data_IF_337967014383
#
_entry.id   IF_337967014383
#
_cell.length_a   1.000
_cell.length_b   1.000
_cell.length_c   1.000
_cell.angle_alpha   90.00
_cell.angle_beta   90.00
_cell.angle_gamma   90.00
#
_symmetry.space_group_name_H-M   'P 1'
#
loop_
_entity.id
_entity.type
_entity.pdbx_description
1 polymer ?
#
# COMPACT_ATOMS: atom_id res chain seq x y z
N UNK A 1 14.48 11.92 -4.07
CA UNK A 1 13.67 10.85 -4.33
C UNK A 1 14.40 9.69 -4.95
N UNK A 2 14.28 8.71 -4.74
CA UNK A 2 15.23 7.39 -5.60
C UNK A 2 14.40 6.67 -7.05
N UNK A 3 14.46 7.66 -7.70
CA UNK A 3 13.58 7.25 -9.11
C UNK A 3 13.78 5.99 -9.05
N UNK A 4 12.51 5.22 -9.73
CA UNK A 4 12.89 3.34 -10.19
C UNK A 4 13.22 2.71 -9.27
N UNK A 5 13.01 2.68 -7.92
CA UNK A 5 13.51 2.01 -6.84
C UNK A 5 12.13 1.45 -6.57
N UNK A 6 11.81 0.27 -6.21
CA UNK A 6 10.86 -0.62 -5.84
C UNK A 6 10.59 -0.31 -4.54
N UNK A 7 9.53 -0.29 -3.27
CA UNK A 7 9.16 0.03 -2.30
C UNK A 7 8.47 -1.48 -1.78
N UNK A 8 9.12 -1.78 -0.54
CA UNK A 8 8.60 -3.16 0.10
C UNK A 8 8.07 -2.96 1.46
N UNK A 9 6.41 -2.64 1.34
CA UNK A 9 5.69 -2.91 2.62
C UNK A 9 4.89 -3.95 2.89
N UNK A 10 5.31 -3.67 4.31
CA UNK A 10 5.43 -5.40 5.07
C UNK A 10 3.30 -5.20 5.85
N UNK A 11 2.71 -5.97 5.32
CA UNK A 11 1.11 -6.18 5.68
C UNK A 11 1.32 -6.79 6.90
N UNK A 12 0.92 -6.02 8.21
CA UNK A 12 0.58 -6.61 9.61
C UNK A 12 -0.83 -7.00 9.62
N UNK A 13 -1.12 -8.03 10.60
CA UNK A 13 -2.86 -8.32 10.54
C UNK A 13 -2.47 -8.54 12.26
N UNK A 14 -3.61 -7.69 12.77
CA UNK A 14 -3.63 -8.08 14.73
C UNK A 14 -5.37 -7.39 14.58
N UNK A 15 -5.85 -8.28 15.46
CA UNK A 15 -7.36 -8.26 15.78
C UNK A 15 -8.32 -8.09 14.60
N UNK A 16 -8.32 -8.71 13.92
CA UNK A 16 -8.84 -8.40 12.72
C UNK A 16 -8.47 -7.34 11.89
N UNK A 17 -7.64 -6.32 12.06
CA UNK A 17 -7.39 -5.06 11.29
C UNK A 17 -6.07 -5.75 10.99
N UNK A 18 -6.00 -4.87 9.39
CA UNK A 18 -4.32 -5.05 8.55
C UNK A 18 -4.11 -3.41 8.71
N UNK A 19 -2.93 -4.05 8.73
CA UNK A 19 -1.97 -2.51 8.47
C UNK A 19 -0.62 -2.03 8.03
N UNK A 20 -0.10 -1.16 7.89
CA UNK A 20 1.24 -1.17 7.43
C UNK A 20 2.06 -0.65 8.39
N UNK A 21 1.43 0.87 9.30
CA UNK A 21 1.86 1.03 10.41
C UNK A 21 1.37 1.36 11.58
N UNK A 22 1.51 1.58 12.96
CA UNK A 22 0.50 1.20 14.53
C UNK A 22 -0.68 1.86 14.29
N UNK A 23 -0.33 2.98 13.71
CA UNK A 23 -1.46 4.03 13.85
C UNK A 23 -2.87 3.82 13.05
N UNK A 24 -2.59 2.99 12.11
CA UNK A 24 -3.69 3.43 10.82
C UNK A 24 -4.10 1.53 10.78
N UNK A 25 -5.41 1.14 10.83
CA UNK A 25 -5.36 0.31 11.19
C UNK A 25 -6.53 0.06 9.72
N UNK A 26 -7.05 -0.96 9.08
CA UNK A 26 -7.81 -1.26 8.11
C UNK A 26 -9.05 -2.65 8.65
N UNK A 27 -9.90 -2.72 8.29
CA UNK A 27 -11.03 -3.71 8.53
C UNK A 27 -10.67 -4.88 7.42
N UNK A 28 -10.25 -4.61 5.85
CA UNK A 28 -9.70 -5.51 4.97
C UNK A 28 -8.75 -4.78 4.23
N UNK A 29 -8.24 -5.64 3.12
CA UNK A 29 -7.29 -5.03 1.94
C UNK A 29 -7.95 -3.76 1.37
N UNK A 30 -8.78 -4.19 0.97
CA UNK A 30 -10.18 -3.07 -0.35
C UNK A 30 -9.46 -1.37 0.35
N UNK A 31 -10.20 -1.66 1.92
CA UNK A 31 -10.42 -0.36 2.63
C UNK A 31 -8.78 0.47 2.78
N UNK A 32 -7.83 -0.82 2.88
CA UNK A 32 -6.61 -0.11 2.54
C UNK A 32 -6.38 0.24 1.48
N UNK A 33 -6.02 -0.16 0.58
CA UNK A 33 -5.62 0.12 -0.98
C UNK A 33 -6.40 1.58 -1.34
N UNK A 34 -7.80 1.40 -1.03
CA UNK A 34 -8.91 2.54 -1.32
C UNK A 34 -8.00 3.80 -0.30
N UNK A 35 -7.63 3.80 0.49
CA UNK A 35 -6.76 5.22 1.17
C UNK A 35 -5.92 5.25 1.08
N UNK A 36 -4.55 4.29 0.61
CA UNK A 36 -3.71 4.56 0.17
C UNK A 36 -3.65 4.78 -1.26
N UNK A 37 -4.66 4.99 -2.23
CA UNK A 37 -5.18 5.43 -3.24
C UNK A 37 -5.09 7.00 -3.34
N UNK A 38 -5.77 7.60 -2.25
CA UNK A 38 -5.84 9.24 -1.69
C UNK A 38 -5.11 9.86 -1.20
N UNK A 39 -4.42 8.86 -0.20
CA UNK A 39 -3.25 9.24 0.82
C UNK A 39 -1.70 8.68 0.73
N UNK A 40 -0.68 9.18 0.71
CA UNK A 40 0.01 8.99 0.68
C UNK A 40 0.31 7.55 1.82
N UNK A 41 1.39 6.95 0.96
CA UNK A 41 2.07 5.54 1.45
C UNK A 41 2.88 6.30 2.85
N UNK A 42 2.87 5.06 3.95
CA UNK A 42 3.80 5.39 4.83
C UNK A 42 5.12 5.84 4.59
N UNK A 43 5.94 7.36 5.24
CA UNK A 43 7.15 7.84 5.29
C UNK A 43 7.48 8.05 3.85
N UNK A 44 6.78 8.78 3.13
CA UNK A 44 6.85 9.30 2.00
C UNK A 44 5.89 10.44 1.76
N UNK A 45 6.05 11.72 1.07
CA UNK A 45 4.82 12.97 1.21
C UNK A 45 4.37 13.08 0.27
N UNK A 46 3.98 11.71 -1.10
CA UNK A 46 3.20 12.07 -1.96
C UNK A 46 2.75 10.83 -3.07
N UNK A 47 3.39 9.63 -2.34
CA UNK A 47 3.58 8.31 -2.79
C UNK A 47 2.63 7.28 -2.64
N UNK A 48 1.49 7.82 -3.82
CA UNK A 48 0.33 6.88 -3.25
C UNK A 48 -0.01 5.68 -4.29
N UNK A 49 -0.40 4.89 -3.95
CA UNK A 49 -0.70 3.42 -4.91
C UNK A 49 -2.27 4.43 -6.22
N UNK A 50 -1.83 3.68 -7.43
CA UNK A 50 -1.98 4.26 -8.38
C UNK A 50 -2.68 3.05 -9.41
N UNK A 51 -1.90 1.93 -9.56
CA UNK A 51 -2.79 0.71 -10.90
C UNK A 51 -2.12 -0.13 -10.42
N UNK A 52 -2.57 -1.42 -10.27
CA UNK A 52 -2.11 -2.40 -10.00
C UNK A 52 -1.30 -2.93 -10.61
N UNK A 53 -0.44 -3.78 -10.29
CA UNK A 53 0.61 -4.39 -11.20
C UNK A 53 -0.21 -5.34 -11.69
N UNK A 54 -0.49 -5.48 -12.99
CA UNK A 54 -0.73 -6.68 -13.81
C UNK A 54 0.02 -7.09 -14.88
N UNK A 55 0.91 -8.49 -14.61
CA UNK A 55 1.71 -9.32 -15.10
C UNK A 55 1.12 -9.65 -16.43
N UNK A 56 1.88 -8.74 -17.51
CA UNK A 56 1.73 -9.33 -18.64
C UNK A 56 1.98 -10.36 -18.91
N UNK A 57 1.50 -11.26 -19.16
CA UNK A 57 2.36 -12.93 -19.72
C UNK A 57 2.55 -12.57 -21.23
N UNK A 58 3.44 -11.61 -21.63
CA UNK A 58 3.83 -11.98 -23.32
C UNK A 58 4.00 -13.12 -23.74
N UNK A 59 3.01 -13.86 -24.75
CA UNK A 59 3.08 -15.01 -25.20
C UNK A 59 4.16 -15.09 -26.16
#
# INVERSE_FOLDING_TARGET
ASINKARNYRLFEENNSIFLENNLGFPNLSALIEHYYLHPLPHHDSLCLQQPYTKVLSS
#
